data_IF_913235862985
#
_entry.id   IF_913235862985
#
_cell.length_a   1.000
_cell.length_b   1.000
_cell.length_c   1.000
_cell.angle_alpha   90.00
_cell.angle_beta   90.00
_cell.angle_gamma   90.00
#
_symmetry.space_group_name_H-M   'P 1'
#
loop_
_entity.id
_entity.type
_entity.pdbx_description
1 polymer ?
#
# COMPACT_ATOMS: atom_id res chain seq x y z
N UNK A 1 -18.14 39.95 14.76
CA UNK A 1 -18.05 38.59 14.05
C UNK A 1 -19.05 38.93 13.18
N UNK A 2 -19.34 38.93 11.76
CA UNK A 2 -20.44 38.78 10.89
C UNK A 2 -20.63 37.21 10.62
N UNK A 3 -21.77 37.28 10.34
CA UNK A 3 -22.50 35.81 10.18
C UNK A 3 -21.71 35.26 8.87
N UNK A 4 -21.06 35.64 7.65
CA UNK A 4 -19.81 35.23 7.68
C UNK A 4 -19.29 34.09 7.49
N UNK A 5 -18.62 35.03 8.86
CA UNK A 5 -17.36 34.60 9.40
C UNK A 5 -17.55 33.44 10.50
N UNK A 6 -18.69 33.23 11.14
CA UNK A 6 -19.02 32.17 11.37
C UNK A 6 -19.79 30.45 10.89
N UNK A 7 -19.68 31.19 9.47
CA UNK A 7 -20.23 30.25 8.33
C UNK A 7 -18.51 29.35 8.27
N UNK A 8 -17.61 30.01 7.66
CA UNK A 8 -16.66 29.69 7.36
C UNK A 8 -15.87 28.95 8.50
N UNK A 9 -15.83 29.29 10.01
CA UNK A 9 -15.52 28.72 10.88
C UNK A 9 -16.00 27.28 11.06
N UNK A 10 -17.61 27.09 10.85
CA UNK A 10 -18.00 26.03 10.61
C UNK A 10 -18.01 25.02 9.75
N UNK A 11 -17.38 25.67 8.87
CA UNK A 11 -17.30 25.24 7.44
C UNK A 11 -15.83 24.41 7.66
N UNK A 12 -15.14 25.01 8.32
CA UNK A 12 -13.15 24.61 8.63
C UNK A 12 -13.53 23.21 9.43
N UNK A 13 -14.37 23.79 10.45
CA UNK A 13 -14.65 22.99 11.50
C UNK A 13 -15.17 21.26 10.88
N UNK A 14 -16.00 21.38 10.33
CA UNK A 14 -16.60 20.13 10.01
C UNK A 14 -15.36 19.42 8.60
N UNK A 15 -14.64 20.34 7.60
CA UNK A 15 -13.46 19.77 6.69
C UNK A 15 -12.24 19.16 8.02
N UNK A 16 -11.89 19.44 8.88
CA UNK A 16 -11.16 19.34 9.74
C UNK A 16 -11.38 17.94 10.79
N UNK A 17 -12.62 17.88 10.97
CA UNK A 17 -13.34 16.66 12.18
C UNK A 17 -13.35 15.62 10.57
N UNK A 18 -13.77 15.63 9.94
CA UNK A 18 -13.59 14.81 8.52
C UNK A 18 -12.31 14.50 8.01
N UNK A 19 -11.18 15.44 8.34
CA UNK A 19 -9.84 14.82 7.98
C UNK A 19 -9.23 13.87 9.29
N UNK A 20 -9.64 14.72 10.47
CA UNK A 20 -9.17 13.93 11.44
C UNK A 20 -9.87 12.29 11.81
N UNK A 21 -10.97 12.14 11.45
CA UNK A 21 -11.72 10.77 11.33
C UNK A 21 -10.77 9.73 10.33
N UNK A 22 -10.26 10.40 9.01
CA UNK A 22 -10.34 9.34 7.88
C UNK A 22 -8.97 9.25 8.12
N UNK A 23 -7.99 10.26 8.98
CA UNK A 23 -6.07 10.16 9.13
C UNK A 23 -6.23 9.01 10.21
N UNK A 24 -7.58 8.98 11.32
CA UNK A 24 -7.10 8.02 11.85
C UNK A 24 -7.87 6.39 11.82
N UNK A 25 -8.79 6.45 10.99
CA UNK A 25 -9.17 5.05 10.27
C UNK A 25 -8.43 4.68 9.38
N UNK A 26 -7.61 5.45 8.27
CA UNK A 26 -6.68 4.92 7.27
C UNK A 26 -5.95 4.56 7.84
N UNK A 27 -4.86 5.85 7.81
CA UNK A 27 -3.56 5.53 8.84
C UNK A 27 -3.51 4.44 9.56
N UNK A 28 -4.34 4.41 10.05
CA UNK A 28 -4.04 2.64 10.93
C UNK A 28 -4.63 1.34 10.10
N UNK A 29 -5.14 1.52 9.53
CA UNK A 29 -5.33 0.31 8.48
C UNK A 29 -4.08 -0.03 6.92
N UNK A 30 -3.26 1.02 7.18
CA UNK A 30 -2.48 0.96 5.69
C UNK A 30 -0.97 0.59 6.24
N UNK A 31 -1.18 -0.02 7.68
CA UNK A 31 0.09 -0.91 8.26
C UNK A 31 0.69 -2.10 6.76
N UNK A 32 1.54 -2.49 7.22
CA UNK A 32 2.64 -3.26 5.89
C UNK A 32 1.82 -4.65 6.97
N UNK A 33 0.95 -5.34 7.55
CA UNK A 33 0.36 -6.35 8.38
C UNK A 33 -0.22 -7.39 7.97
N UNK A 34 -0.01 -8.51 7.65
CA UNK A 34 -1.04 -9.35 7.00
C UNK A 34 -2.18 -9.20 7.95
N UNK A 35 -2.35 -9.66 9.42
CA UNK A 35 -2.95 -9.61 10.26
C UNK A 35 -4.33 -8.51 9.87
N UNK A 36 -3.95 -7.53 9.96
CA UNK A 36 -4.91 -6.21 9.67
C UNK A 36 -4.99 -6.02 7.89
N UNK A 37 -5.13 -7.14 7.03
CA UNK A 37 -4.97 -7.30 5.91
C UNK A 37 -6.51 -8.83 5.45
N UNK A 38 -5.78 -9.07 6.42
CA UNK A 38 -7.07 -10.36 6.52
C UNK A 38 -8.04 -10.19 6.83
N UNK A 39 -8.44 -8.73 8.15
CA UNK A 39 -9.30 -8.35 8.92
C UNK A 39 -10.10 -7.71 8.23
N UNK A 40 -9.60 -6.80 7.05
CA UNK A 40 -10.26 -6.18 6.02
C UNK A 40 -10.66 -6.82 4.97
N UNK A 41 -10.32 -8.43 4.80
CA UNK A 41 -10.53 -8.99 3.87
C UNK A 41 -10.52 -10.27 4.16
N UNK A 42 -11.73 -11.11 5.02
CA UNK A 42 -12.43 -12.34 5.84
C UNK A 42 -11.99 -13.22 4.35
N UNK A 43 -13.00 -12.90 3.24
CA UNK A 43 -12.96 -14.11 1.89
C UNK A 43 -11.44 -14.61 1.48
N UNK A 44 -10.77 -14.08 2.25
CA UNK A 44 -8.94 -13.60 1.09
C UNK A 44 -8.51 -15.37 1.83
N UNK A 45 -8.62 -15.93 3.08
CA UNK A 45 -8.10 -17.07 3.54
C UNK A 45 -8.76 -18.21 2.77
N UNK A 46 -9.90 -17.89 2.63
CA UNK A 46 -10.80 -18.94 1.15
C UNK A 46 -9.82 -19.16 0.20
N UNK A 47 -10.09 -18.01 -0.31
CA UNK A 47 -9.05 -17.44 -1.83
C UNK A 47 -7.76 -18.35 -1.95
N UNK A 48 -7.10 -17.81 -1.19
CA UNK A 48 -6.08 -18.26 -1.22
C UNK A 48 -5.57 -19.63 -1.09
N UNK A 49 -6.48 -20.25 -0.21
CA UNK A 49 -5.78 -21.91 -0.08
C UNK A 49 -6.66 -22.10 -1.69
N UNK A 50 -7.21 -21.74 -2.37
CA UNK A 50 -7.67 -22.40 -3.66
C UNK A 50 -6.60 -21.91 -4.65
N UNK A 51 -5.73 -20.51 -4.21
CA UNK A 51 -4.46 -20.15 -5.71
C UNK A 51 -3.70 -21.08 -4.76
N UNK A 52 -3.15 -21.79 -3.98
CA UNK A 52 -2.17 -22.61 -3.72
C UNK A 52 -2.52 -24.06 -4.22
N UNK A 53 -3.65 -24.50 -4.32
CA UNK A 53 -4.47 -25.65 -4.85
C UNK A 53 -4.23 -25.36 -6.48
N UNK A 54 -4.41 -24.34 -7.02
CA UNK A 54 -4.38 -24.11 -8.55
C UNK A 54 -2.67 -24.15 -9.02
N UNK A 55 -1.84 -23.30 -8.05
CA UNK A 55 -0.54 -23.57 -8.13
C UNK A 55 0.52 -24.96 -8.17
N UNK A 56 -0.09 -25.39 -7.06
CA UNK A 56 0.38 -26.61 -7.49
C UNK A 56 -0.13 -27.76 -8.61
N UNK A 57 -1.25 -27.79 -8.48
CA UNK A 57 -1.65 -27.72 -10.18
C UNK A 57 -1.02 -27.95 -11.19
N UNK A 58 -0.85 -26.57 -11.31
CA UNK A 58 0.05 -25.80 -12.85
C UNK A 58 1.43 -26.05 -12.78
N UNK A 59 1.78 -26.54 -11.44
CA UNK A 59 3.33 -27.13 -11.50
C UNK A 59 3.37 -28.41 -12.03
N UNK A 60 2.49 -29.53 -11.10
CA UNK A 60 2.78 -30.82 -11.90
C UNK A 60 2.04 -31.27 -13.20
N UNK A 61 1.15 -30.09 -13.50
CA UNK A 61 0.56 -30.16 -15.34
C UNK A 61 2.43 -30.20 -16.03
N UNK A 62 2.70 -28.58 -15.65
CA UNK A 62 3.83 -28.47 -16.46
C UNK A 62 4.88 -29.12 -16.21
N UNK A 63 5.33 -30.05 -15.12
CA UNK A 63 6.35 -31.06 -15.11
C UNK A 63 5.93 -32.29 -15.70
N UNK A 64 4.53 -32.41 -15.92
CA UNK A 64 3.67 -34.20 -16.65
C UNK A 64 4.37 -33.88 -18.46
N UNK A 65 4.02 -32.39 -18.44
CA UNK A 65 3.89 -31.90 -20.27
C UNK A 65 5.47 -32.00 -20.66
N UNK A 66 6.40 -31.66 -19.89
CA UNK A 66 7.81 -31.69 -19.62
C UNK A 66 8.58 -32.92 -19.94
N UNK A 67 7.85 -34.07 -19.03
CA UNK A 67 8.23 -35.17 -19.16
C UNK A 67 8.17 -36.00 -20.25
N UNK A 68 6.61 -35.80 -20.78
CA UNK A 68 5.87 -36.08 -22.07
C UNK A 68 7.14 -35.87 -23.57
N UNK A 69 7.44 -34.50 -23.06
CA UNK A 69 8.64 -33.98 -24.09
C UNK A 69 9.73 -34.78 -24.02
N UNK A 70 9.98 -34.54 -23.06
CA UNK A 70 11.43 -35.50 -22.61
C UNK A 70 11.75 -36.58 -23.15
N UNK A 71 10.61 -37.82 -23.12
CA UNK A 71 9.96 -39.29 -24.02
C UNK A 71 10.21 -39.30 -25.05
N UNK A 72 10.17 -38.33 -26.06
CA UNK A 72 10.08 -38.50 -27.38
C UNK A 72 8.27 -38.22 -27.62
N UNK A 73 7.63 -38.20 -26.87
CA UNK A 73 5.99 -38.75 -27.40
C UNK A 73 5.57 -37.13 -28.22
N UNK A 74 6.23 -35.89 -27.98
CA UNK A 74 6.12 -34.77 -28.72
C UNK A 74 7.37 -34.64 -29.61
N UNK A 75 7.51 -35.22 -30.91
CA UNK A 75 8.68 -35.43 -31.64
C UNK A 75 8.53 -33.26 -32.24
N UNK A 76 10.35 -33.01 -31.75
CA UNK A 76 11.01 -32.03 -32.67
C UNK A 76 11.52 -30.94 -31.58
N UNK A 77 10.71 -31.04 -30.60
CA UNK A 77 10.52 -29.82 -29.09
C UNK A 77 11.93 -30.53 -28.20
N UNK A 78 12.95 -29.06 -28.42
CA UNK A 78 14.21 -28.95 -27.40
C UNK A 78 13.68 -29.44 -25.58
N UNK A 79 13.65 -30.28 -25.19
CA UNK A 79 13.87 -31.37 -24.16
C UNK A 79 14.68 -30.46 -22.92
N UNK A 80 14.24 -29.99 -21.17
CA UNK A 80 14.77 -29.67 -20.32
C UNK A 80 15.20 -31.11 -19.78
N UNK A 81 16.63 -31.16 -19.18
CA UNK A 81 17.01 -32.25 -18.59
C UNK A 81 16.19 -32.27 -16.89
N UNK A 82 15.94 -33.90 -17.53
CA UNK A 82 14.39 -34.60 -16.42
C UNK A 82 14.61 -34.29 -15.20
N UNK A 83 16.38 -34.25 -14.53
CA UNK A 83 16.55 -33.99 -13.10
C UNK A 83 16.60 -32.31 -12.97
N UNK A 84 16.90 -31.56 -13.13
CA UNK A 84 17.00 -29.95 -13.25
C UNK A 84 15.37 -29.72 -13.22
N UNK A 85 14.48 -30.59 -14.09
CA UNK A 85 13.23 -30.35 -14.33
C UNK A 85 12.48 -30.24 -12.63
N UNK A 86 12.16 -31.56 -12.37
CA UNK A 86 12.35 -31.85 -10.86
C UNK A 86 12.60 -31.76 -9.88
N UNK A 87 14.22 -31.43 -9.75
CA UNK A 87 14.50 -30.83 -8.21
C UNK A 87 13.85 -29.25 -8.64
N UNK A 88 13.75 -28.37 -9.87
CA UNK A 88 13.12 -26.94 -9.81
C UNK A 88 11.90 -26.91 -9.47
N UNK A 89 10.97 -28.08 -9.98
CA UNK A 89 9.48 -28.37 -9.93
C UNK A 89 9.58 -28.60 -8.08
N UNK A 90 9.97 -29.50 -7.38
CA UNK A 90 9.57 -29.51 -5.49
C UNK A 90 10.05 -28.72 -5.38
N UNK A 91 10.92 -27.60 -5.66
CA UNK A 91 11.58 -26.50 -5.05
C UNK A 91 10.57 -25.42 -5.74
N UNK A 92 10.23 -24.97 -6.31
CA UNK A 92 8.59 -23.97 -6.54
C UNK A 92 7.61 -24.61 -6.23
N UNK A 93 6.91 -25.71 -5.87
CA UNK A 93 5.65 -26.67 -4.72
C UNK A 93 6.23 -26.46 -3.41
N UNK A 94 7.44 -26.35 -2.80
CA UNK A 94 7.43 -25.54 -2.01
C UNK A 94 7.57 -24.50 -1.44
N UNK A 95 7.96 -23.67 -2.37
CA UNK A 95 7.70 -22.26 -2.31
C UNK A 95 5.85 -22.07 -2.78
N UNK A 96 5.50 -22.65 -3.28
CA UNK A 96 4.43 -22.28 -3.17
C UNK A 96 3.42 -22.83 -2.16
N UNK A 97 3.77 -23.45 -1.20
CA UNK A 97 3.20 -24.05 0.04
C UNK A 97 3.46 -23.23 0.74
N UNK A 98 5.00 -22.51 1.41
CA UNK A 98 5.56 -21.60 2.18
C UNK A 98 4.97 -20.10 1.30
N UNK A 99 4.14 -19.93 0.71
CA UNK A 99 4.02 -18.26 0.36
C UNK A 99 3.33 -17.32 1.12
N UNK A 100 2.67 -18.07 1.93
CA UNK A 100 2.32 -17.17 2.83
C UNK A 100 3.27 -16.69 3.92
N UNK A 101 3.90 -17.61 4.42
CA UNK A 101 5.44 -17.34 5.57
C UNK A 101 5.79 -16.21 4.83
N UNK A 102 6.74 -17.00 3.54
CA UNK A 102 7.42 -16.13 2.57
C UNK A 102 6.99 -14.69 2.78
N UNK A 103 5.66 -14.82 2.02
CA UNK A 103 5.50 -12.68 1.84
C UNK A 103 5.38 -12.20 3.23
N UNK A 104 4.47 -13.22 4.31
CA UNK A 104 4.66 -12.74 5.68
C UNK A 104 5.89 -11.89 6.14
N UNK A 105 7.24 -12.77 5.96
CA UNK A 105 8.03 -12.22 5.97
C UNK A 105 8.61 -10.74 5.08
N UNK A 106 8.54 -11.30 3.96
CA UNK A 106 9.16 -10.03 3.14
C UNK A 106 8.18 -8.56 3.62
N UNK A 107 6.59 -8.80 4.01
CA UNK A 107 5.74 -7.73 4.55
C UNK A 107 6.76 -7.29 5.94
N UNK A 108 7.13 -7.63 6.41
CA UNK A 108 7.90 -7.81 8.13
C UNK A 108 8.84 -6.81 7.60
N UNK A 109 9.91 -7.42 6.97
CA UNK A 109 10.94 -6.96 6.79
C UNK A 109 10.51 -5.31 6.03
N UNK A 110 9.51 -5.19 5.37
CA UNK A 110 9.14 -3.81 4.70
C UNK A 110 8.05 -2.84 5.21
N UNK A 111 7.56 -3.37 6.32
CA UNK A 111 6.64 -3.08 7.26
C UNK A 111 7.64 -2.23 8.51
N UNK A 112 8.76 -2.64 8.78
CA UNK A 112 9.60 -2.25 9.78
C UNK A 112 10.20 -0.58 9.67
N UNK A 113 10.37 -0.49 8.07
CA UNK A 113 10.99 0.94 7.97
C UNK A 113 9.47 1.42 8.14
N UNK A 114 8.66 1.00 7.94
CA UNK A 114 7.57 1.62 7.47
C UNK A 114 7.04 2.36 8.65
N UNK A 115 7.18 1.25 9.91
CA UNK A 115 6.40 1.45 10.72
C UNK A 115 7.65 2.63 11.82
N UNK A 116 8.69 2.98 11.33
CA UNK A 116 10.02 3.82 12.05
C UNK A 116 9.47 4.63 11.48
N UNK A 117 9.01 4.95 10.46
CA UNK A 117 8.65 6.48 9.84
C UNK A 117 7.50 7.47 10.25
N UNK A 118 6.54 5.88 10.89
CA UNK A 118 5.19 6.75 11.71
C UNK A 118 5.78 6.66 12.96
N UNK A 119 6.07 6.17 13.41
CA UNK A 119 6.35 6.17 14.86
C UNK A 119 7.63 7.65 15.26
N UNK A 120 8.18 7.94 14.06
CA UNK A 120 9.04 9.19 14.36
C UNK A 120 8.59 10.28 15.04
N UNK A 121 9.32 11.01 15.59
CA UNK A 121 8.94 11.97 17.10
C UNK A 121 8.74 13.37 15.83
N UNK A 122 8.46 13.72 14.80
CA UNK A 122 7.85 14.67 14.24
C UNK A 122 6.96 14.90 14.73
N UNK A 123 7.02 16.65 15.01
CA UNK A 123 5.62 17.04 15.76
C UNK A 123 4.40 16.37 14.77
N UNK A 124 3.88 15.69 15.54
CA UNK A 124 2.26 15.31 15.27
C UNK A 124 1.54 16.61 14.93
N UNK A 125 1.15 16.78 13.97
CA UNK A 125 -0.01 17.75 13.41
C UNK A 125 -1.09 16.81 14.65
N UNK A 126 -1.50 17.43 15.57
CA UNK A 126 -2.54 17.29 16.00
C UNK A 126 -3.39 18.32 14.84
N UNK A 127 -4.73 17.38 14.15
CA UNK A 127 -5.85 18.19 13.79
C UNK A 127 -6.29 19.33 14.20
N UNK A 128 -6.18 18.82 15.75
CA UNK A 128 -6.57 20.48 16.70
C UNK A 128 -5.77 21.46 16.29
N UNK A 129 -4.74 21.17 16.86
CA UNK A 129 -3.50 22.13 16.94
C UNK A 129 -3.80 23.15 15.26
N UNK A 130 -3.81 22.26 14.49
CA UNK A 130 -3.66 22.83 12.94
C UNK A 130 -5.46 23.68 12.99
N UNK A 131 -6.56 22.74 13.34
CA UNK A 131 -7.41 24.43 13.54
C UNK A 131 -7.70 25.28 14.37
N UNK A 132 -6.93 24.98 15.75
CA UNK A 132 -6.38 26.05 16.11
C UNK A 132 -5.39 27.17 15.75
N UNK A 133 -4.85 26.96 14.94
CA UNK A 133 -4.00 28.03 13.91
C UNK A 133 -4.57 28.31 12.88
N UNK A 134 -5.58 27.96 12.38
CA UNK A 134 -6.70 28.06 10.85
C UNK A 134 -7.63 29.36 11.87
N UNK A 135 -8.05 28.81 12.86
CA UNK A 135 -9.23 29.71 13.66
C UNK A 135 -8.73 30.99 14.27
N UNK A 136 -7.13 31.23 14.68
CA UNK A 136 -6.67 32.20 15.12
C UNK A 136 -6.48 32.87 13.96
N UNK A 137 -5.65 32.52 12.63
CA UNK A 137 -5.61 32.87 11.36
C UNK A 137 -6.99 33.80 11.06
N UNK A 138 -8.30 33.02 10.79
CA UNK A 138 -9.58 33.51 10.56
C UNK A 138 -10.13 34.81 11.92
N UNK A 139 -9.36 34.43 12.54
CA UNK A 139 -10.01 35.23 14.10
C UNK A 139 -9.45 36.83 13.98
N UNK A 140 -7.89 36.40 13.90
CA UNK A 140 -7.29 37.95 13.36
C UNK A 140 -7.44 39.06 12.01
N UNK A 141 -7.68 38.17 11.13
CA UNK A 141 -8.73 38.86 9.58
C UNK A 141 -9.28 39.23 9.68
N UNK A 142 -9.67 40.41 10.25
CA UNK A 142 -10.84 41.46 10.18
C UNK A 142 -11.69 41.83 9.12
N UNK A 143 -11.44 41.46 8.04
CA UNK A 143 -11.48 41.60 6.61
C UNK A 143 -12.47 40.27 6.14
N UNK A 144 -13.82 40.04 5.99
CA UNK A 144 -14.64 38.89 5.53
C UNK A 144 -13.78 38.46 4.23
N UNK A 145 -13.22 39.13 3.45
CA UNK A 145 -12.26 39.06 2.15
C UNK A 145 -11.42 37.70 2.42
N UNK A 146 -10.54 38.33 3.53
CA UNK A 146 -9.30 37.63 3.73
C UNK A 146 -9.81 35.73 4.27
N UNK A 147 -11.06 35.71 5.59
CA UNK A 147 -11.51 34.97 5.60
C UNK A 147 -12.43 33.51 5.05
N UNK A 148 -12.43 34.45 3.63
CA UNK A 148 -12.79 33.56 2.27
C UNK A 148 -11.65 32.96 1.58
N UNK A 149 -10.72 33.51 1.00
CA UNK A 149 -9.40 33.40 0.75
C UNK A 149 -8.84 31.98 1.66
N UNK A 150 -8.79 32.32 2.89
CA UNK A 150 -7.90 31.30 3.92
C UNK A 150 -9.08 29.98 3.66
N UNK A 151 -10.42 29.85 3.71
CA UNK A 151 -11.12 28.91 3.66
C UNK A 151 -11.05 28.03 2.14
N UNK A 152 -10.59 28.88 0.83
CA UNK A 152 -10.25 28.51 -0.47
C UNK A 152 -9.33 27.12 0.18
N UNK A 153 -8.19 27.94 0.46
CA UNK A 153 -7.14 27.69 1.03
C UNK A 153 -7.13 25.83 1.27
N UNK A 154 -7.71 26.21 2.39
CA UNK A 154 -8.00 24.60 3.68
C UNK A 154 -9.20 23.85 2.80
N UNK A 155 -9.63 23.76 1.55
CA UNK A 155 -10.59 23.23 1.40
C UNK A 155 -9.30 22.80 -0.33
N UNK A 156 -8.44 23.65 -0.51
CA UNK A 156 -7.67 23.16 -1.24
C UNK A 156 -6.84 21.53 -0.94
N UNK A 157 -6.31 22.27 0.17
CA UNK A 157 -5.18 21.43 0.80
C UNK A 157 -6.01 20.01 1.17
N UNK A 158 -7.28 20.35 2.21
CA UNK A 158 -8.62 18.91 2.13
C UNK A 158 -8.12 18.31 0.97
N UNK A 159 -8.69 19.12 -0.11
CA UNK A 159 -8.60 18.21 -1.31
C UNK A 159 -7.16 17.07 -1.42
N UNK A 160 -6.34 17.95 -2.02
CA UNK A 160 -4.65 17.37 -1.44
C UNK A 160 -4.73 15.93 -0.68
N UNK A 161 -4.82 16.54 0.68
CA UNK A 161 -4.71 15.56 1.53
C UNK A 161 -5.92 14.25 1.23
N UNK A 162 -7.38 14.18 0.97
CA UNK A 162 -8.13 12.90 0.23
C UNK A 162 -7.82 12.19 -0.74
N UNK A 163 -6.95 12.80 -1.77
CA UNK A 163 -6.47 12.34 -3.07
C UNK A 163 -4.86 11.79 -2.29
N UNK A 164 -4.54 12.05 -1.63
CA UNK A 164 -2.82 11.18 -1.45
C UNK A 164 -3.56 10.25 -0.75
N UNK A 165 -4.52 9.98 0.48
CA UNK A 165 -5.26 8.96 1.33
C UNK A 165 -5.80 7.66 0.08
N UNK A 166 -6.36 8.57 -0.74
CA UNK A 166 -7.27 7.61 -2.47
C UNK A 166 -5.52 7.00 -2.67
N UNK A 167 -4.92 7.61 -2.96
CA UNK A 167 -3.89 7.17 -3.66
C UNK A 167 -2.94 5.87 -2.74
N UNK A 168 -2.80 6.41 -1.37
CA UNK A 168 -2.21 5.41 -0.33
C UNK A 168 -3.17 3.79 -0.57
N UNK A 169 -4.42 4.24 -0.29
CA UNK A 169 -5.30 3.22 -0.47
C UNK A 169 -5.15 2.02 -1.68
N UNK A 170 -5.15 2.53 -2.77
CA UNK A 170 -5.03 1.58 -3.76
C UNK A 170 -3.49 1.12 -4.10
N UNK A 171 -2.86 1.59 -3.85
CA UNK A 171 -1.22 0.91 -3.40
C UNK A 171 -1.32 -0.36 -2.01
N UNK A 172 -2.24 0.05 -1.64
CA UNK A 172 -2.58 -0.96 -0.14
C UNK A 172 -3.48 -2.19 -0.72
N UNK A 173 -4.57 -1.98 -1.47
CA UNK A 173 -5.54 -2.99 -2.36
C UNK A 173 -4.33 -3.77 -3.58
N UNK A 174 -3.63 -3.11 -4.00
CA UNK A 174 -2.68 -3.73 -5.04
C UNK A 174 -1.74 -4.47 -4.49
N UNK A 175 -1.19 -4.02 -3.37
CA UNK A 175 -0.41 -5.29 -2.55
C UNK A 175 -1.21 -6.57 -2.13
N UNK A 176 -2.24 -6.07 -1.52
CA UNK A 176 -2.83 -7.32 -1.55
C UNK A 176 -3.33 -8.45 -2.16
N UNK A 177 -3.94 -7.92 -3.32
CA UNK A 177 -3.99 -8.66 -4.59
C UNK A 177 -2.81 -9.08 -5.09
N UNK A 178 -1.35 -8.69 -5.15
CA UNK A 178 -0.04 -9.43 -4.83
C UNK A 178 0.44 -10.18 -4.06
N UNK A 179 -0.01 -10.10 -2.81
CA UNK A 179 0.02 -10.91 -1.36
C UNK A 179 -0.84 -12.79 -1.71
N UNK A 180 -2.14 -12.25 -2.38
CA UNK A 180 -3.37 -13.06 -2.85
C UNK A 180 -2.62 -14.22 -3.35
N UNK A 181 -1.90 -13.43 -4.75
CA UNK A 181 -1.56 -14.15 -6.00
C UNK A 181 -0.01 -14.85 -5.82
N UNK A 182 0.59 -14.58 -4.81
CA UNK A 182 1.79 -14.78 -4.46
C UNK A 182 1.99 -16.77 -5.06
N UNK A 183 0.86 -17.81 -4.76
CA UNK A 183 1.52 -18.81 -4.72
C UNK A 183 1.36 -19.36 -6.36
N UNK A 184 0.52 -18.98 -7.15
CA UNK A 184 0.26 -18.75 -8.53
C UNK A 184 1.18 -18.36 -9.14
N UNK A 185 2.42 -16.93 -9.01
CA UNK A 185 3.30 -16.28 -8.88
C UNK A 185 4.68 -17.71 -9.07
N UNK A 186 4.61 -17.75 -7.63
CA UNK A 186 5.99 -18.81 -7.90
C UNK A 186 5.34 -20.05 -8.43
N UNK A 187 4.35 -20.54 -9.08
CA UNK A 187 4.02 -21.66 -9.85
C UNK A 187 4.22 -21.15 -11.32
N UNK A 188 4.66 -20.10 -11.91
CA UNK A 188 4.87 -19.56 -13.11
C UNK A 188 6.85 -19.37 -13.33
N UNK A 189 7.40 -19.74 -12.15
CA UNK A 189 8.93 -19.76 -11.79
C UNK A 189 9.12 -21.23 -11.84
N UNK A 190 8.24 -21.92 -12.04
CA UNK A 190 8.58 -23.45 -12.07
C UNK A 190 8.74 -23.37 -13.95
N UNK A 191 7.87 -23.33 -14.31
CA UNK A 191 8.33 -23.37 -16.08
C UNK A 191 9.29 -22.60 -16.38
N UNK A 192 10.60 -22.93 -17.22
CA UNK A 192 11.56 -21.73 -18.01
C UNK A 192 11.00 -20.95 -18.83
N UNK A 193 9.34 -21.24 -19.27
CA UNK A 193 8.89 -20.85 -20.60
C UNK A 193 8.21 -19.61 -19.93
N UNK A 194 7.73 -19.66 -18.58
CA UNK A 194 7.10 -18.48 -17.66
C UNK A 194 7.29 -18.10 -16.38
N UNK A 195 9.16 -18.03 -16.45
CA UNK A 195 9.78 -17.35 -15.49
C UNK A 195 9.97 -15.65 -15.63
N UNK A 196 9.61 -15.34 -16.33
CA UNK A 196 9.74 -13.93 -16.84
C UNK A 196 8.74 -13.29 -16.31
N UNK A 197 7.39 -14.11 -15.72
CA UNK A 197 5.78 -13.59 -15.12
C UNK A 197 6.30 -13.67 -13.66
N UNK A 198 7.26 -14.38 -13.19
CA UNK A 198 7.61 -15.07 -11.78
C UNK A 198 8.67 -13.27 -11.86
N UNK A 199 9.81 -13.06 -12.31
CA UNK A 199 10.83 -12.06 -12.10
C UNK A 199 9.62 -10.95 -12.42
N UNK A 200 8.97 -10.65 -13.46
CA UNK A 200 7.44 -9.43 -13.06
C UNK A 200 6.62 -9.44 -11.89
N UNK A 201 6.62 -10.29 -11.04
CA UNK A 201 5.99 -10.45 -10.16
C UNK A 201 6.38 -9.65 -8.52
N UNK A 202 7.47 -10.60 -8.64
CA UNK A 202 8.71 -9.77 -7.75
C UNK A 202 9.23 -8.42 -7.65
N UNK A 203 9.18 -7.80 -9.23
CA UNK A 203 9.63 -6.62 -9.35
C UNK A 203 8.24 -5.57 -8.95
N UNK A 204 7.32 -6.06 -9.37
CA UNK A 204 5.87 -5.27 -9.12
C UNK A 204 5.63 -5.33 -7.49
N UNK A 205 5.80 -6.94 -6.68
CA UNK A 205 5.80 -6.68 -5.35
C UNK A 205 6.74 -6.22 -4.53
N UNK A 206 7.60 -6.26 -4.91
CA UNK A 206 8.81 -5.13 -4.20
C UNK A 206 8.71 -3.46 -4.62
N UNK A 207 7.99 -3.33 -6.04
CA UNK A 207 7.95 -1.62 -6.27
C UNK A 207 6.61 -1.34 -5.28
N UNK A 208 5.29 -2.03 -4.86
CA UNK A 208 4.77 -1.81 -4.05
C UNK A 208 5.10 -1.71 -2.80
N UNK A 209 5.76 -1.99 -2.31
CA UNK A 209 6.02 -1.93 -0.94
C UNK A 209 6.94 -0.75 -0.66
N UNK A 210 8.01 -0.87 -1.53
CA UNK A 210 9.07 0.94 -2.01
C UNK A 210 7.96 1.75 -1.88
N UNK A 211 7.46 2.05 -3.16
CA UNK A 211 6.18 2.85 -3.16
C UNK A 211 5.06 3.45 -1.78
N UNK A 212 4.89 2.08 -1.10
CA UNK A 212 4.38 2.28 0.18
C UNK A 212 5.09 3.05 1.25
N UNK A 213 6.05 2.75 1.18
CA UNK A 213 7.05 3.73 2.47
C UNK A 213 7.68 4.51 1.99
N UNK A 214 7.68 5.18 0.55
CA UNK A 214 7.68 6.26 0.07
C UNK A 214 6.59 7.25 -0.09
N UNK A 215 5.41 6.61 0.32
CA UNK A 215 4.16 7.73 0.25
C UNK A 215 4.09 7.56 1.55
N UNK A 216 4.32 7.42 2.75
CA UNK A 216 4.33 7.09 4.20
C UNK A 216 5.36 8.14 4.24
N UNK A 217 6.69 8.31 3.65
CA UNK A 217 7.45 9.41 4.10
C UNK A 217 7.28 10.56 3.74
N UNK A 218 6.59 10.60 2.23
CA UNK A 218 6.02 11.52 2.07
C UNK A 218 4.82 12.79 2.53
N UNK A 219 3.72 11.82 2.94
CA UNK A 219 3.19 12.16 3.97
C UNK A 219 3.68 12.67 5.17
N UNK A 220 4.85 11.95 5.92
CA UNK A 220 5.34 12.46 7.17
C UNK A 220 6.07 14.45 6.99
N UNK A 221 6.78 14.12 6.12
CA UNK A 221 7.30 15.29 5.45
C UNK A 221 6.53 16.50 5.02
N UNK A 222 5.42 15.78 4.41
CA UNK A 222 4.14 17.40 4.41
C UNK A 222 3.47 17.80 5.43
N UNK A 223 3.58 16.71 6.35
CA UNK A 223 2.76 17.16 7.99
C UNK A 223 3.62 17.75 8.37
N UNK A 224 5.32 17.82 8.76
CA UNK A 224 6.17 18.34 9.19
C UNK A 224 6.18 20.04 8.41
N UNK A 225 6.27 20.42 7.25
CA UNK A 225 6.81 21.41 6.23
C UNK A 225 5.21 21.93 6.60
N UNK A 226 3.73 21.64 6.87
CA UNK A 226 2.95 22.46 6.88
C UNK A 226 2.60 22.57 8.50
N UNK A 227 3.51 22.06 9.38
CA UNK A 227 3.53 22.42 11.13
C UNK A 227 4.70 23.41 11.39
N UNK A 228 5.44 23.42 10.39
CA UNK A 228 6.93 24.35 10.66
C UNK A 228 6.23 25.47 9.89
N UNK A 229 5.69 25.48 9.39
CA UNK A 229 4.89 26.92 8.22
C UNK A 229 3.95 27.45 9.37
N UNK A 230 2.78 26.96 9.70
CA UNK A 230 2.20 27.71 10.61
C UNK A 230 2.79 27.75 12.19
N UNK A 231 3.49 27.03 12.66
CA UNK A 231 4.32 27.64 14.14
C UNK A 231 5.03 28.81 13.84
N UNK A 232 6.01 29.27 12.39
CA UNK A 232 6.49 30.51 12.35
C UNK A 232 6.54 30.95 10.71
N UNK A 233 5.13 31.32 10.35
CA UNK A 233 4.82 32.11 8.90
C UNK A 233 5.46 33.11 8.41
N UNK A 234 6.66 33.63 9.33
CA UNK A 234 7.59 34.75 8.67
C UNK A 234 8.64 34.21 8.78
N UNK A 235 9.35 33.17 9.15
CA UNK A 235 10.93 32.61 9.12
C UNK A 235 11.00 31.47 7.49
N UNK A 236 10.23 32.25 6.63
CA UNK A 236 10.99 32.00 5.40
C UNK A 236 11.22 33.36 4.58
#
# INVERSE_FOLDING_TARGET
MGILDGIVEWIAEQVMYGLDLINTSVLGALGCDMTTFLRYFPAAETMYNIFVALAIGMILLNLIWQLFKNYGLVAGVEAEDPVKLTIRSVLFILLAYFADEIVELILKIGGTPYAWIMSSELPALNFADFNSVILTILGVCANGAVALIALILVLILAWNYIKLLFEAAERYVLLGVLVFTAPVAFATGAAQATSNIFKAWCRMFGGQIFLMLMNAWCLRLFITMVGTFLANPLSL
#
